data_IF_372429127239
#
_entry.id   IF_372429127239
#
_cell.length_a   1.000
_cell.length_b   1.000
_cell.length_c   1.000
_cell.angle_alpha   90.00
_cell.angle_beta   90.00
_cell.angle_gamma   90.00
#
_symmetry.space_group_name_H-M   'P 1'
#
loop_
_entity.id
_entity.type
_entity.pdbx_description
1 polymer ?
#
# COMPACT_ATOMS: atom_id res chain seq x y z
N UNK A 1 -31.84 41.82 -7.50
CA UNK A 1 -32.20 40.72 -7.83
C UNK A 1 -30.58 40.09 -8.33
N UNK A 2 -29.94 39.19 -7.28
CA UNK A 2 -28.54 38.59 -7.64
C UNK A 2 -29.42 37.54 -9.01
N UNK A 3 -28.54 37.90 -9.81
CA UNK A 3 -28.54 36.66 -11.27
C UNK A 3 -27.80 35.29 -10.76
N UNK A 4 -28.57 34.40 -11.11
CA UNK A 4 -27.98 32.81 -11.07
C UNK A 4 -26.47 32.76 -11.81
N UNK A 5 -25.58 32.86 -11.79
CA UNK A 5 -24.43 32.18 -12.23
C UNK A 5 -23.82 30.86 -12.27
N UNK A 6 -24.82 30.45 -13.81
CA UNK A 6 -24.36 28.72 -14.00
C UNK A 6 -23.03 28.71 -14.38
N UNK A 7 -21.85 27.88 -13.58
CA UNK A 7 -21.10 27.51 -14.09
C UNK A 7 -20.73 26.02 -14.48
N UNK A 8 -20.43 25.34 -15.74
CA UNK A 8 -19.90 24.12 -15.54
C UNK A 8 -18.62 23.87 -15.92
N UNK A 9 -18.72 22.71 -15.14
CA UNK A 9 -17.23 22.17 -15.11
C UNK A 9 -17.23 20.72 -16.22
N UNK A 10 -16.43 20.78 -17.02
CA UNK A 10 -16.43 20.01 -18.07
C UNK A 10 -15.78 18.29 -17.62
N UNK A 11 -14.58 18.61 -16.76
CA UNK A 11 -14.31 17.38 -16.51
C UNK A 11 -12.94 17.63 -14.89
N UNK A 12 -12.76 16.57 -14.39
CA UNK A 12 -11.38 16.72 -13.42
C UNK A 12 -10.08 16.40 -13.42
N UNK A 13 -10.18 16.71 -15.04
CA UNK A 13 -8.74 15.63 -15.57
C UNK A 13 -7.43 16.20 -15.46
N UNK A 14 -7.26 17.44 -15.05
CA UNK A 14 -6.17 17.82 -14.31
C UNK A 14 -5.84 17.94 -12.67
N UNK A 15 -6.64 16.70 -12.34
CA UNK A 15 -6.45 15.82 -11.15
C UNK A 15 -6.50 17.39 -9.80
N UNK A 16 -5.48 17.09 -8.59
CA UNK A 16 -5.68 18.16 -7.28
C UNK A 16 -4.98 19.16 -7.25
N UNK A 17 -5.33 20.52 -6.83
CA UNK A 17 -4.95 21.24 -6.72
C UNK A 17 -4.42 22.08 -5.36
N UNK A 18 -3.26 22.03 -4.69
CA UNK A 18 -3.42 22.65 -3.01
C UNK A 18 -3.84 24.29 -3.82
N UNK A 19 -3.72 25.25 -4.40
CA UNK A 19 -4.23 26.21 -5.05
C UNK A 19 -5.41 27.26 -4.33
N UNK A 20 -5.46 27.96 -4.05
CA UNK A 20 -6.89 28.76 -3.34
C UNK A 20 -8.04 29.28 -4.50
N UNK A 21 -9.17 28.89 -3.95
CA UNK A 21 -10.14 28.47 -4.93
C UNK A 21 -10.35 29.69 -6.21
N UNK A 22 -9.65 30.89 -6.31
CA UNK A 22 -9.66 31.86 -6.94
C UNK A 22 -8.82 31.85 -7.70
N UNK A 23 -7.78 30.59 -7.62
CA UNK A 23 -6.09 30.55 -8.44
C UNK A 23 -6.69 29.17 -9.08
N UNK A 24 -7.41 28.06 -8.83
CA UNK A 24 -7.54 26.81 -9.12
C UNK A 24 -8.22 26.66 -10.98
N UNK A 25 -7.66 26.05 -11.25
CA UNK A 25 -7.99 25.87 -12.68
C UNK A 25 -9.57 24.82 -12.71
N UNK A 26 -10.65 25.43 -13.25
CA UNK A 26 -11.88 25.03 -13.44
C UNK A 26 -12.03 23.51 -13.47
N UNK A 27 -11.16 22.36 -14.02
CA UNK A 27 -11.32 21.31 -13.98
C UNK A 27 -10.29 20.52 -13.13
N UNK A 28 -10.05 21.50 -12.32
CA UNK A 28 -9.05 20.72 -10.95
C UNK A 28 -9.68 20.25 -9.49
N UNK A 29 -9.83 19.82 -8.77
CA UNK A 29 -10.01 19.63 -7.49
C UNK A 29 -9.48 19.73 -6.46
N UNK A 30 -9.87 20.28 -5.25
CA UNK A 30 -9.21 20.09 -3.86
C UNK A 30 -8.56 19.23 -3.14
N UNK A 31 -10.05 18.38 -3.55
CA UNK A 31 -9.46 16.85 -2.56
C UNK A 31 -9.95 15.94 -4.13
N UNK A 32 -9.41 14.70 -3.90
CA UNK A 32 -9.65 13.46 -4.92
C UNK A 32 -9.21 12.15 -3.44
N UNK A 33 -10.29 11.47 -3.71
CA UNK A 33 -9.95 10.32 -2.54
C UNK A 33 -10.82 8.83 -3.39
N UNK A 34 -9.92 8.00 -3.80
CA UNK A 34 -10.37 6.76 -4.29
C UNK A 34 -11.06 6.82 -5.68
N UNK A 35 -10.33 8.15 -6.54
CA UNK A 35 -10.40 8.18 -7.54
C UNK A 35 -9.23 8.39 -8.51
N UNK A 36 -9.15 7.89 -9.65
CA UNK A 36 -8.17 8.11 -10.55
C UNK A 36 -8.31 8.47 -11.95
N UNK A 37 -7.50 9.89 -12.07
CA UNK A 37 -7.49 10.46 -13.49
C UNK A 37 -7.51 9.53 -14.94
N UNK A 38 -8.14 9.75 -16.02
CA UNK A 38 -7.62 8.75 -16.83
C UNK A 38 -8.07 9.67 -18.34
N UNK A 39 -7.24 9.68 -19.22
CA UNK A 39 -7.70 11.43 -20.39
C UNK A 39 -8.79 10.50 -21.01
N UNK A 40 -8.94 9.60 -21.14
CA UNK A 40 -10.04 8.61 -21.78
C UNK A 40 -11.31 8.89 -21.73
N UNK A 41 -11.18 8.23 -20.25
CA UNK A 41 -12.58 8.09 -19.41
C UNK A 41 -13.23 8.99 -18.20
N UNK A 42 -12.11 10.20 -18.06
CA UNK A 42 -12.09 11.11 -17.23
C UNK A 42 -11.85 10.94 -16.21
N UNK A 43 -12.20 11.58 -14.87
CA UNK A 43 -12.55 11.03 -13.36
C UNK A 43 -13.10 9.44 -12.85
N UNK A 44 -12.50 8.30 -12.94
CA UNK A 44 -13.06 7.08 -12.94
C UNK A 44 -12.86 7.07 -11.09
N UNK A 45 -13.38 5.62 -10.44
CA UNK A 45 -13.25 5.42 -9.45
C UNK A 45 -12.28 4.22 -9.50
N UNK A 46 -11.49 4.74 -8.39
CA UNK A 46 -10.05 3.68 -8.06
C UNK A 46 -10.35 2.00 -8.64
N UNK A 47 -9.81 1.48 -9.29
CA UNK A 47 -10.11 -0.12 -9.12
C UNK A 47 -9.81 -1.03 -7.81
N UNK A 48 -10.82 -2.17 -7.47
CA UNK A 48 -10.11 -2.43 -6.04
C UNK A 48 -9.02 -3.21 -6.21
N UNK A 49 -8.45 -3.41 -4.54
CA UNK A 49 -7.59 -4.55 -4.98
C UNK A 49 -7.37 -5.58 -5.26
N UNK A 50 -6.70 -6.18 -6.15
CA UNK A 50 -7.19 -7.76 -6.37
C UNK A 50 -6.36 -8.30 -5.78
N UNK A 51 -6.85 -9.95 -5.58
CA UNK A 51 -6.37 -10.51 -4.35
C UNK A 51 -4.72 -11.36 -4.87
N UNK A 52 -4.13 -11.06 -4.34
CA UNK A 52 -2.99 -12.34 -5.18
C UNK A 52 -2.84 -13.39 -4.49
N UNK A 53 -2.50 -13.97 -3.15
CA UNK A 53 -2.22 -15.26 -2.97
C UNK A 53 -2.47 -15.05 -1.20
N UNK A 54 -3.00 -16.24 -0.29
CA UNK A 54 -3.07 -16.31 0.57
C UNK A 54 -1.59 -16.69 1.14
N UNK A 55 -0.67 -16.14 1.89
CA UNK A 55 0.74 -16.50 2.38
C UNK A 55 0.26 -17.48 3.40
N UNK A 56 -0.72 -17.93 4.11
CA UNK A 56 -0.69 -18.92 4.99
C UNK A 56 -1.70 -19.40 5.43
N UNK A 57 -2.79 -20.34 4.98
CA UNK A 57 -3.17 -21.47 5.22
C UNK A 57 -3.42 -21.92 6.58
N UNK A 58 -2.99 -22.17 7.34
CA UNK A 58 -2.10 -22.63 8.39
C UNK A 58 -2.96 -21.77 9.94
N UNK A 59 -3.36 -20.28 9.59
CA UNK A 59 -3.32 -19.33 10.66
C UNK A 59 -2.32 -19.29 11.58
N UNK A 60 -0.97 -19.60 11.02
CA UNK A 60 0.52 -19.56 12.11
C UNK A 60 0.28 -17.95 12.67
N UNK A 61 0.07 -17.41 11.90
CA UNK A 61 0.18 -15.51 12.38
C UNK A 61 -0.82 -15.18 13.33
N UNK A 62 -0.85 -15.11 14.45
CA UNK A 62 -1.28 -14.31 15.24
C UNK A 62 -1.14 -12.48 15.22
N UNK A 63 -2.62 -11.79 15.49
CA UNK A 63 -2.28 -10.51 15.37
C UNK A 63 -1.07 -9.48 16.27
N UNK A 64 -0.55 -10.74 16.59
CA UNK A 64 1.13 -10.30 17.22
C UNK A 64 2.44 -10.02 16.54
N UNK A 65 2.09 -10.05 15.02
CA UNK A 65 2.99 -10.45 14.17
C UNK A 65 3.40 -8.99 12.96
N UNK A 66 4.11 -8.49 12.50
CA UNK A 66 4.10 -7.70 11.44
C UNK A 66 4.50 -7.77 10.48
N UNK A 67 4.28 -7.43 9.29
CA UNK A 67 4.87 -7.70 7.98
C UNK A 67 5.86 -6.80 7.75
N UNK A 68 7.00 -6.75 7.07
CA UNK A 68 7.73 -5.59 6.40
C UNK A 68 7.77 -5.77 4.78
N UNK A 69 8.41 -4.80 4.03
CA UNK A 69 8.96 -4.91 2.91
C UNK A 69 10.40 -4.76 2.70
N UNK A 70 10.66 -5.12 2.02
CA UNK A 70 12.49 -5.23 1.34
C UNK A 70 12.06 -4.86 -0.08
N UNK A 71 12.39 -3.65 -0.43
CA UNK A 71 12.74 -3.04 -1.25
C UNK A 71 13.68 -2.84 -2.19
N UNK A 72 14.98 -3.66 -2.90
CA UNK A 72 16.22 -3.31 -3.33
C UNK A 72 16.28 -2.49 -4.51
N UNK A 73 15.62 -3.62 -5.51
CA UNK A 73 15.03 -2.39 -6.77
C UNK A 73 13.52 -3.06 -7.63
N UNK A 74 13.15 -2.81 -8.46
CA UNK A 74 12.13 -2.95 -9.18
C UNK A 74 11.88 -4.63 -9.31
N UNK A 75 13.08 -5.66 -9.27
CA UNK A 75 12.74 -6.88 -9.43
C UNK A 75 12.90 -7.83 -8.15
N UNK A 76 13.50 -7.17 -7.11
CA UNK A 76 14.00 -7.66 -5.75
C UNK A 76 12.89 -7.17 -4.65
N UNK A 77 11.87 -7.59 -4.76
CA UNK A 77 10.81 -6.78 -4.01
C UNK A 77 10.52 -8.16 -2.55
N UNK A 78 10.74 -8.13 -1.43
CA UNK A 78 10.16 -9.01 -0.62
C UNK A 78 9.13 -8.68 0.40
N UNK A 79 8.35 -9.66 0.85
CA UNK A 79 7.51 -9.64 1.79
C UNK A 79 8.01 -10.45 3.17
N UNK A 80 8.09 -10.02 4.11
CA UNK A 80 9.12 -10.65 5.09
C UNK A 80 7.94 -10.60 6.36
N UNK A 81 7.64 -11.54 7.30
CA UNK A 81 7.56 -12.08 8.92
C UNK A 81 8.15 -12.16 9.37
N UNK A 82 8.08 -11.82 10.62
CA UNK A 82 9.08 -12.68 12.06
C UNK A 82 8.10 -12.99 12.68
N UNK A 83 7.73 -14.08 13.30
CA UNK A 83 7.06 -14.97 14.15
C UNK A 83 7.72 -15.37 15.59
N UNK A 84 7.01 -15.93 15.84
CA UNK A 84 7.80 -16.93 17.21
C UNK A 84 8.67 -18.00 16.71
N UNK A 85 10.05 -17.78 17.05
CA UNK A 85 10.92 -19.42 15.98
C UNK A 85 11.39 -18.96 15.50
N UNK A 86 10.86 -17.92 14.32
CA UNK A 86 11.06 -18.20 12.74
C UNK A 86 11.01 -16.39 12.15
N UNK A 87 11.48 -16.69 11.04
CA UNK A 87 11.43 -15.57 9.54
C UNK A 87 10.81 -16.10 8.43
N UNK A 88 9.85 -15.59 7.64
CA UNK A 88 9.53 -15.94 6.61
C UNK A 88 9.62 -15.15 5.57
N UNK A 89 9.85 -15.51 4.59
CA UNK A 89 9.96 -14.47 3.22
C UNK A 89 9.33 -15.01 1.86
N UNK A 90 8.27 -14.27 1.10
CA UNK A 90 8.04 -14.11 0.29
C UNK A 90 8.35 -13.03 -1.02
N UNK A 91 8.35 -13.53 -2.38
CA UNK A 91 8.12 -12.35 -3.26
C UNK A 91 6.59 -11.83 -3.82
N UNK A 92 6.67 -10.75 -4.57
CA UNK A 92 5.52 -9.83 -4.51
C UNK A 92 4.35 -11.22 -4.85
N UNK A 93 4.32 -12.33 -6.03
CA UNK A 93 3.48 -12.71 -6.44
C UNK A 93 3.43 -14.25 -4.97
N UNK A 94 3.86 -14.41 -4.24
CA UNK A 94 3.48 -14.61 -2.43
C UNK A 94 4.17 -16.29 -2.90
N UNK A 95 5.04 -16.68 -3.51
CA UNK A 95 6.13 -17.44 -3.46
C UNK A 95 6.98 -17.71 -2.14
N UNK A 96 6.88 -18.39 -1.50
CA UNK A 96 8.05 -18.75 -0.23
C UNK A 96 9.64 -18.68 -0.61
N UNK A 97 10.21 -17.72 -0.09
CA UNK A 97 11.61 -17.79 -0.70
C UNK A 97 12.23 -18.31 0.78
N UNK A 98 13.22 -19.77 -0.03
CA UNK A 98 13.90 -20.19 1.86
C UNK A 98 14.97 -19.54 2.38
N UNK A 99 14.40 -19.64 3.52
CA UNK A 99 15.35 -18.73 4.36
C UNK A 99 16.43 -19.51 5.40
N UNK A 100 17.84 -19.41 5.29
CA UNK A 100 18.61 -20.30 5.85
C UNK A 100 19.10 -19.69 7.27
N UNK A 101 18.68 -20.02 8.39
CA UNK A 101 19.61 -18.54 10.16
C UNK A 101 20.41 -19.40 10.57
N UNK A 102 21.48 -18.96 9.75
CA UNK A 102 23.35 -20.19 10.15
C UNK A 102 23.56 -20.46 11.55
N UNK A 103 23.10 -19.14 12.27
CA UNK A 103 23.16 -19.16 13.98
C UNK A 103 22.28 -17.95 14.13
N UNK A 104 21.63 -18.14 15.85
CA UNK A 104 20.66 -17.26 16.30
C UNK A 104 19.44 -17.41 16.03
N UNK A 105 18.94 -18.46 16.00
CA UNK A 105 17.54 -18.54 15.61
C UNK A 105 17.03 -18.60 17.11
N UNK A 106 17.77 -18.93 18.60
CA UNK A 106 17.26 -18.19 19.43
C UNK A 106 16.64 -16.72 19.90
N UNK A 107 17.49 -16.23 19.21
CA UNK A 107 16.91 -14.91 19.24
C UNK A 107 16.06 -14.28 18.43
N UNK A 108 15.38 -15.18 17.77
CA UNK A 108 14.32 -15.19 16.93
C UNK A 108 12.87 -15.77 18.05
N UNK A 109 12.90 -16.14 19.15
CA UNK A 109 11.87 -16.34 20.09
C UNK A 109 11.33 -15.29 20.54
N UNK A 110 9.91 -14.97 20.69
CA UNK A 110 9.29 -13.94 21.28
C UNK A 110 8.37 -14.25 21.14
N UNK A 111 7.39 -14.05 22.77
CA UNK A 111 5.66 -13.83 22.33
C UNK A 111 4.65 -12.22 21.84
N UNK A 112 5.36 -11.82 21.54
CA UNK A 112 5.19 -10.13 21.02
C UNK A 112 6.37 -10.01 19.62
N UNK A 113 6.55 -10.79 18.36
CA UNK A 113 7.28 -10.04 17.20
C UNK A 113 7.33 -8.89 16.78
N UNK A 114 6.17 -8.52 17.07
CA UNK A 114 5.53 -7.11 16.15
C UNK A 114 6.22 -5.69 16.98
N UNK A 115 6.24 -5.68 17.71
CA UNK A 115 6.86 -5.21 19.09
C UNK A 115 8.50 -5.07 18.91
N UNK A 116 9.03 -6.32 19.86
CA UNK A 116 10.47 -6.79 19.74
C UNK A 116 11.37 -6.61 18.44
N UNK A 117 10.73 -7.19 17.56
CA UNK A 117 11.67 -7.43 16.46
C UNK A 117 11.53 -5.49 15.35
N UNK A 118 12.72 -5.66 14.64
CA UNK A 118 12.57 -4.21 13.59
C UNK A 118 13.52 -4.91 12.35
N UNK A 119 13.10 -4.47 11.23
CA UNK A 119 13.72 -4.70 10.15
C UNK A 119 14.49 -3.67 10.04
N UNK A 120 16.10 -3.49 9.64
CA UNK A 120 16.66 -2.61 8.86
C UNK A 120 17.04 -2.68 8.09
N UNK A 121 16.73 -1.66 6.64
CA UNK A 121 16.66 -2.20 5.84
C UNK A 121 17.48 -0.79 4.69
#
# INVERSE_FOLDING_TARGET
MGGVVSQSIPNFLNGMSQQTPTQRGINQGEDQVNFANNIVDGLSKRPPLDFVKTLDSSNLYPNTIKFWNIQRDESNQYIVAFYNGGVKVWDLDGNEKTVTIQSGASYLTSTNPKENFKLVN
#
